data_IF_123473306437
#
_entry.id   IF_123473306437
#
_cell.length_a   1.000
_cell.length_b   1.000
_cell.length_c   1.000
_cell.angle_alpha   90.00
_cell.angle_beta   90.00
_cell.angle_gamma   90.00
#
_symmetry.space_group_name_H-M   'P 1'
#
loop_
_entity.id
_entity.type
_entity.pdbx_description
1 polymer ?
#
# COMPACT_ATOMS: atom_id res chain seq x y z
N UNK A 1 7.70 2.71 -7.10
CA UNK A 1 7.82 3.18 -8.56
C UNK A 1 6.72 4.08 -9.27
N UNK A 2 5.75 3.66 -9.49
CA UNK A 2 4.83 4.15 -9.89
C UNK A 2 4.27 5.41 -9.33
N UNK A 3 4.42 5.88 -8.34
CA UNK A 3 4.23 7.26 -7.85
C UNK A 3 5.26 8.50 -8.43
N UNK A 4 6.47 7.67 -8.72
CA UNK A 4 8.03 8.46 -9.05
C UNK A 4 7.72 8.93 -10.65
N UNK A 5 7.30 7.87 -11.46
CA UNK A 5 7.15 8.28 -12.69
C UNK A 5 5.85 9.34 -13.31
N UNK A 6 4.68 9.68 -12.46
CA UNK A 6 3.77 10.09 -12.83
C UNK A 6 4.39 11.87 -11.86
N UNK A 7 4.76 11.65 -11.37
CA UNK A 7 5.10 13.33 -10.68
C UNK A 7 6.53 13.80 -11.91
N UNK A 8 7.11 12.71 -12.32
CA UNK A 8 8.47 13.11 -13.43
C UNK A 8 7.28 13.38 -14.90
N UNK A 9 6.47 12.43 -15.22
CA UNK A 9 5.32 13.41 -16.25
C UNK A 9 5.31 14.42 -16.27
N UNK A 10 4.27 14.46 -15.00
CA UNK A 10 3.06 15.95 -15.09
C UNK A 10 4.29 16.98 -15.00
N UNK A 11 5.87 16.70 -14.84
CA UNK A 11 6.62 18.21 -14.23
C UNK A 11 7.70 17.92 -15.56
N UNK A 12 7.51 17.24 -16.43
CA UNK A 12 8.26 17.14 -17.76
C UNK A 12 7.56 17.75 -18.78
N UNK A 13 8.81 19.03 -19.21
CA UNK A 13 7.95 19.84 -20.07
C UNK A 13 8.11 19.69 -21.50
N UNK A 14 8.83 18.22 -21.87
CA UNK A 14 8.79 17.39 -22.86
C UNK A 14 7.08 16.57 -23.22
N UNK A 15 6.13 16.44 -22.39
CA UNK A 15 5.01 15.43 -22.45
C UNK A 15 4.33 16.53 -22.86
N UNK A 16 3.82 15.77 -24.42
CA UNK A 16 2.24 16.28 -24.70
C UNK A 16 1.06 16.42 -23.99
N UNK A 17 0.60 17.63 -24.36
CA UNK A 17 -1.64 17.39 -23.43
C UNK A 17 -2.02 16.67 -24.02
N UNK A 18 -1.69 15.69 -25.15
CA UNK A 18 -2.66 14.51 -25.14
C UNK A 18 -2.11 13.35 -24.63
N UNK A 19 -0.93 13.33 -24.07
CA UNK A 19 0.25 12.39 -23.27
C UNK A 19 -0.33 12.31 -21.93
N UNK A 20 -0.66 13.51 -21.60
CA UNK A 20 -1.40 13.87 -20.27
C UNK A 20 -2.61 13.19 -20.05
N UNK A 21 -3.45 14.05 -20.64
CA UNK A 21 -5.04 13.22 -20.52
C UNK A 21 -4.83 11.57 -20.72
N UNK A 22 -4.17 11.02 -21.69
CA UNK A 22 -3.82 9.17 -21.73
C UNK A 22 -3.37 8.97 -20.12
N UNK A 23 -2.45 9.80 -19.50
CA UNK A 23 -2.15 9.18 -17.93
C UNK A 23 -2.51 9.76 -17.28
N UNK A 24 -3.67 10.44 -17.26
CA UNK A 24 -4.86 11.26 -16.37
C UNK A 24 -6.02 9.60 -15.91
N UNK A 25 -6.67 9.52 -17.54
CA UNK A 25 -7.77 8.69 -17.43
C UNK A 25 -6.81 7.36 -16.90
N UNK A 26 -5.99 6.90 -17.38
CA UNK A 26 -5.63 5.65 -16.85
C UNK A 26 -5.84 5.49 -15.24
N UNK A 27 -5.44 6.87 -14.52
CA UNK A 27 -5.01 7.28 -13.11
C UNK A 27 -6.76 6.47 -12.54
N UNK A 28 -7.67 7.89 -13.23
CA UNK A 28 -8.92 8.02 -13.24
C UNK A 28 -9.70 6.01 -13.18
N UNK A 29 -9.02 5.36 -13.74
CA UNK A 29 -9.60 4.02 -14.45
C UNK A 29 -8.95 3.36 -13.22
N UNK A 30 -8.22 3.32 -12.65
CA UNK A 30 -7.15 3.03 -11.96
C UNK A 30 -8.26 2.78 -10.30
N UNK A 31 -8.30 4.20 -9.95
CA UNK A 31 -9.38 4.42 -9.12
C UNK A 31 -10.84 4.52 -9.08
N UNK A 32 -11.37 4.15 -10.36
CA UNK A 32 -12.61 3.57 -10.39
C UNK A 32 -12.45 2.06 -10.08
N UNK A 33 -11.95 1.81 -10.18
CA UNK A 33 -12.18 0.19 -10.11
C UNK A 33 -11.17 -0.34 -8.58
N UNK A 34 -10.57 0.23 -8.00
CA UNK A 34 -10.88 0.27 -6.62
C UNK A 34 -12.33 0.47 -5.94
N UNK A 35 -12.84 1.50 -6.38
CA UNK A 35 -14.42 1.55 -5.69
C UNK A 35 -15.24 1.05 -5.72
N UNK A 36 -15.42 0.35 -6.85
CA UNK A 36 -15.90 -0.81 -7.92
C UNK A 36 -15.59 -2.24 -7.66
N UNK A 37 -14.30 -2.27 -6.91
CA UNK A 37 -13.98 -3.42 -5.85
C UNK A 37 -14.39 -3.72 -4.68
N UNK A 38 -14.19 -2.28 -4.00
CA UNK A 38 -15.42 -2.01 -2.55
C UNK A 38 -16.74 -2.15 -2.61
N UNK A 39 -17.15 -1.75 -4.07
CA UNK A 39 -18.78 -1.44 -3.98
C UNK A 39 -19.40 -0.58 -3.23
N UNK A 40 -18.46 0.65 -2.72
CA UNK A 40 -18.63 2.13 -2.50
C UNK A 40 -18.36 3.18 -3.10
N UNK A 41 -19.33 4.14 -3.51
CA UNK A 41 -18.96 5.64 -3.32
C UNK A 41 -18.54 6.62 -2.53
N UNK A 42 -17.04 6.83 -3.11
CA UNK A 42 -16.95 7.86 -1.77
C UNK A 42 -17.26 9.36 -1.94
N UNK A 43 -17.27 10.19 -0.64
CA UNK A 43 -16.93 11.59 -0.86
C UNK A 43 -15.61 11.96 -1.46
N UNK A 44 -15.25 13.03 -2.67
CA UNK A 44 -14.18 12.86 -3.18
C UNK A 44 -13.97 14.37 -2.98
N UNK A 45 -12.82 14.03 -2.13
CA UNK A 45 -11.50 15.47 -2.19
C UNK A 45 -10.58 16.10 -2.72
N UNK A 46 -10.23 16.92 -2.83
CA UNK A 46 -8.72 17.27 -3.37
C UNK A 46 -8.48 18.62 -3.36
N UNK A 47 -7.10 18.94 -3.66
CA UNK A 47 -6.67 20.40 -3.20
C UNK A 47 -6.60 21.06 -4.90
N UNK A 48 -7.28 22.06 -5.21
CA UNK A 48 -7.49 22.45 -6.43
C UNK A 48 -6.90 23.05 -7.35
N UNK A 49 -6.82 23.78 -8.47
CA UNK A 49 -5.73 24.47 -9.37
C UNK A 49 -4.45 23.06 -9.79
N UNK A 50 -4.76 22.34 -9.82
CA UNK A 50 -3.79 20.74 -9.97
C UNK A 50 -4.07 19.50 -10.44
N UNK A 51 -3.34 18.71 -10.91
CA UNK A 51 -3.49 17.76 -11.60
C UNK A 51 -4.54 16.67 -10.68
N UNK A 52 -4.62 16.69 -9.69
CA UNK A 52 -5.10 16.19 -8.59
C UNK A 52 -6.71 16.32 -8.53
N UNK A 53 -7.02 18.17 -8.91
CA UNK A 53 -8.28 18.57 -9.48
C UNK A 53 -8.95 17.54 -10.58
N UNK A 54 -8.32 17.58 -11.70
CA UNK A 54 -8.66 17.23 -12.73
C UNK A 54 -8.98 15.40 -13.16
N UNK A 55 -7.90 14.67 -12.44
CA UNK A 55 -8.30 13.55 -11.69
C UNK A 55 -9.60 13.59 -11.04
N UNK A 56 -10.11 14.00 -9.87
CA UNK A 56 -11.07 13.93 -8.82
C UNK A 56 -12.19 14.12 -9.83
N UNK A 57 -12.35 15.43 -10.88
CA UNK A 57 -13.54 15.81 -11.61
C UNK A 57 -13.86 14.78 -12.41
N UNK A 58 -13.01 13.89 -13.29
CA UNK A 58 -13.06 12.80 -14.22
C UNK A 58 -13.38 11.77 -13.51
N UNK A 59 -13.04 11.90 -12.56
CA UNK A 59 -13.66 10.56 -11.66
C UNK A 59 -14.91 10.34 -10.96
N UNK A 60 -15.63 11.31 -10.72
CA UNK A 60 -16.60 12.37 -10.45
C UNK A 60 -18.01 11.50 -10.95
N UNK A 61 -17.24 12.00 -12.49
CA UNK A 61 -18.28 11.86 -13.48
C UNK A 61 -18.49 10.66 -14.07
N UNK A 62 -17.41 9.93 -13.91
CA UNK A 62 -17.30 8.28 -14.36
C UNK A 62 -17.87 7.61 -13.35
N UNK A 63 -18.08 8.03 -12.21
CA UNK A 63 -18.35 6.99 -11.01
C UNK A 63 -20.23 8.01 -10.96
N UNK A 64 -20.52 8.76 -11.37
CA UNK A 64 -22.11 9.52 -11.89
C UNK A 64 -22.44 8.77 -13.11
N UNK A 65 -21.67 8.73 -14.37
CA UNK A 65 -22.22 7.97 -15.17
C UNK A 65 -22.14 6.48 -15.10
N UNK A 66 -21.90 5.82 -14.63
CA UNK A 66 -21.84 4.30 -14.24
C UNK A 66 -23.00 3.87 -13.27
N UNK A 67 -23.34 4.98 -12.41
CA UNK A 67 -24.31 4.85 -11.12
C UNK A 67 -26.01 5.14 -12.11
N UNK A 68 -25.49 5.68 -13.38
CA UNK A 68 -27.00 6.26 -14.09
C UNK A 68 -27.07 5.33 -15.07
N UNK A 69 -26.43 3.73 -15.09
CA UNK A 69 -26.67 2.80 -15.85
C UNK A 69 -26.63 1.82 -15.59
N UNK A 70 -28.25 1.61 -14.78
CA UNK A 70 -29.23 0.52 -13.91
C UNK A 70 -28.75 -1.00 -14.13
N UNK A 71 -28.37 -0.63 -15.53
CA UNK A 71 -27.97 -2.56 -16.20
C UNK A 71 -26.61 -2.72 -15.56
N UNK A 72 -25.68 -1.89 -15.19
CA UNK A 72 -24.28 -1.86 -15.58
C UNK A 72 -23.61 -1.78 -13.40
N UNK A 73 -24.97 -2.24 -12.66
CA UNK A 73 -24.44 -1.23 -11.03
C UNK A 73 -23.94 -2.43 -10.08
N UNK A 74 -22.36 -1.66 -10.91
CA UNK A 74 -21.40 -2.34 -10.19
C UNK A 74 -21.27 -1.65 -8.34
N UNK A 75 -22.22 -1.11 -7.84
CA UNK A 75 -21.81 -0.53 -6.71
C UNK A 75 -22.93 -0.92 -5.76
N UNK A 76 -23.94 -2.02 -5.97
CA UNK A 76 -25.31 -1.67 -5.52
C UNK A 76 -25.24 -3.65 -4.97
N UNK A 77 -23.75 -4.65 -5.22
CA UNK A 77 -24.20 -6.08 -5.04
C UNK A 77 -24.49 -6.27 -3.54
N UNK A 78 -23.61 -5.06 -2.30
CA UNK A 78 -23.61 -5.96 -1.42
C UNK A 78 -24.61 -4.45 0.27
N UNK A 79 -24.67 -3.76 -0.74
CA UNK A 79 -24.92 -2.39 0.39
C UNK A 79 -26.76 -2.66 0.47
N UNK A 80 -27.39 -3.46 -0.38
CA UNK A 80 -29.05 -3.96 -0.51
C UNK A 80 -28.86 -5.24 0.12
N UNK A 81 -28.52 -6.10 -0.16
CA UNK A 81 -28.42 -7.52 0.30
C UNK A 81 -28.72 -7.42 1.69
N UNK A 82 -27.59 -6.34 2.23
CA UNK A 82 -27.49 -6.53 3.96
C UNK A 82 -28.32 -5.76 4.82
N UNK A 83 -29.45 -5.32 4.55
CA UNK A 83 -30.21 -4.37 5.15
C UNK A 83 -29.50 -3.04 6.26
N UNK A 84 -28.18 -3.04 5.22
CA UNK A 84 -26.95 -1.70 6.26
C UNK A 84 -27.39 -0.62 5.40
N UNK A 85 -28.30 0.50 6.16
CA UNK A 85 -28.50 1.70 5.48
C UNK A 85 -26.64 2.22 5.55
N UNK A 86 -26.38 2.66 4.66
CA UNK A 86 -24.30 2.86 4.18
C UNK A 86 -24.62 4.71 4.86
N UNK A 87 -24.56 4.47 6.17
CA UNK A 87 -24.46 5.22 6.69
C UNK A 87 -22.89 5.81 7.22
N UNK A 88 -22.23 5.52 6.51
CA UNK A 88 -20.97 6.31 6.50
C UNK A 88 -20.50 6.03 4.59
N UNK A 89 -20.72 6.76 4.25
CA UNK A 89 -19.67 7.30 3.00
C UNK A 89 -18.33 7.31 3.09
N UNK A 90 -17.23 6.67 2.98
CA UNK A 90 -15.80 7.00 3.00
C UNK A 90 -15.55 8.05 2.17
N UNK A 91 -14.68 8.52 2.96
CA UNK A 91 -13.65 9.84 2.36
C UNK A 91 -12.43 9.74 1.11
N UNK A 92 -12.41 10.15 -0.05
CA UNK A 92 -11.23 9.82 -1.03
C UNK A 92 -10.60 10.99 -0.99
N UNK A 93 -9.30 11.30 -0.62
CA UNK A 93 -8.46 12.41 -0.63
C UNK A 93 -7.04 11.92 -1.77
N UNK A 94 -7.53 12.87 -2.90
CA UNK A 94 -6.61 12.89 -4.31
C UNK A 94 -5.44 13.94 -3.78
N UNK A 95 -4.22 13.98 -3.60
CA UNK A 95 -2.97 14.72 -3.36
C UNK A 95 -2.07 14.78 -4.40
N UNK A 96 -1.60 15.56 -5.25
CA UNK A 96 -0.48 15.70 -5.42
C UNK A 96 0.74 16.20 -4.56
N UNK A 97 1.86 15.24 -5.56
CA UNK A 97 2.78 15.19 -4.59
C UNK A 97 3.78 16.39 -4.29
N UNK A 98 3.53 17.24 -5.20
CA UNK A 98 4.17 18.61 -5.30
C UNK A 98 4.03 19.45 -3.16
N UNK A 99 3.13 18.71 -2.81
CA UNK A 99 2.51 19.50 -1.11
C UNK A 99 4.15 18.78 -0.47
N UNK A 100 4.79 18.02 -0.65
CA UNK A 100 5.32 17.15 0.20
C UNK A 100 6.37 16.80 -0.36
N UNK A 101 7.25 17.15 -1.01
CA UNK A 101 8.15 16.40 -1.20
C UNK A 101 9.25 16.43 -0.96
N UNK A 102 9.48 17.06 0.11
CA UNK A 102 10.50 16.43 1.77
C UNK A 102 10.92 15.03 2.08
N UNK A 103 9.15 14.57 2.57
CA UNK A 103 8.52 13.25 2.79
C UNK A 103 9.40 12.09 1.71
N UNK A 104 9.69 12.45 0.51
CA UNK A 104 9.92 11.76 -0.96
C UNK A 104 11.69 11.40 -0.32
N UNK A 105 12.26 12.14 0.35
CA UNK A 105 13.89 12.42 0.35
C UNK A 105 14.63 12.44 1.90
N UNK A 106 13.53 11.69 3.04
CA UNK A 106 13.91 11.94 4.33
C UNK A 106 13.49 10.38 4.48
N UNK A 107 15.26 10.09 5.00
CA UNK A 107 15.79 8.62 5.30
C UNK A 107 14.92 8.77 6.68
N UNK A 108 14.10 7.81 6.61
CA UNK A 108 13.36 7.44 7.62
C UNK A 108 13.84 6.12 8.84
N UNK A 109 14.05 5.96 10.25
CA UNK A 109 14.97 5.06 10.90
C UNK A 109 13.82 4.02 11.36
N UNK A 110 12.40 4.11 10.61
CA UNK A 110 11.73 3.23 10.94
C UNK A 110 12.00 1.60 9.87
N UNK A 111 11.55 0.52 10.50
CA UNK A 111 12.31 -0.89 10.05
C UNK A 111 11.59 -1.28 8.60
N UNK A 112 10.43 -1.09 8.15
CA UNK A 112 10.05 -1.40 6.83
C UNK A 112 10.55 -0.48 5.86
N UNK A 113 10.60 0.99 6.26
CA UNK A 113 11.32 2.47 5.39
C UNK A 113 12.82 1.72 5.41
N UNK A 114 13.82 1.64 6.35
CA UNK A 114 15.21 0.91 6.62
C UNK A 114 15.44 -0.32 4.98
N UNK A 115 14.36 -1.32 5.27
CA UNK A 115 14.55 -2.21 4.31
C UNK A 115 14.42 -2.06 2.80
N UNK A 116 13.49 -1.19 2.38
CA UNK A 116 13.20 -0.29 1.18
C UNK A 116 13.77 0.54 0.82
N UNK A 117 15.05 1.42 1.87
CA UNK A 117 15.86 2.32 1.14
C UNK A 117 17.03 1.68 1.24
N UNK A 118 17.54 1.26 1.97
CA UNK A 118 18.94 0.18 1.98
C UNK A 118 19.01 -1.28 1.09
N UNK A 119 17.89 -1.98 0.79
CA UNK A 119 17.82 -3.25 0.20
C UNK A 119 16.84 -2.89 -0.93
N UNK A 120 17.06 -3.96 -1.85
CA UNK A 120 16.41 -3.85 -3.23
C UNK A 120 14.99 -4.78 -2.87
N UNK A 121 14.04 -4.10 -2.40
CA UNK A 121 12.36 -4.52 -1.93
C UNK A 121 11.83 -4.42 -2.84
N UNK A 122 11.80 -5.61 -3.85
CA UNK A 122 10.37 -5.78 -4.80
C UNK A 122 9.67 -6.62 -4.28
N UNK A 123 8.39 -6.12 -5.14
CA UNK A 123 7.23 -7.15 -5.08
C UNK A 123 7.18 -7.52 -3.42
N UNK A 124 7.27 -6.84 -2.37
CA UNK A 124 7.33 -7.18 -1.01
C UNK A 124 8.58 -8.36 -0.85
N UNK A 125 9.61 -8.37 -1.66
CA UNK A 125 10.51 -9.27 -1.41
C UNK A 125 11.67 -8.51 -1.41
N UNK A 126 12.85 -9.32 -0.27
CA UNK A 126 14.47 -8.57 0.02
C UNK A 126 15.13 -10.13 -0.65
N UNK A 127 16.35 -9.52 -1.67
CA UNK A 127 17.39 -10.10 -1.92
C UNK A 127 18.69 -10.01 -1.05
N UNK A 128 18.83 -11.05 -0.31
CA UNK A 128 20.32 -10.34 0.54
C UNK A 128 21.80 -11.49 -0.12
N UNK A 129 22.59 -11.04 -0.11
CA UNK A 129 23.88 -11.62 -0.42
C UNK A 129 24.69 -12.07 0.65
N UNK A 130 24.95 -13.57 1.09
CA UNK A 130 25.47 -13.47 2.43
C UNK A 130 27.14 -13.73 1.73
N UNK A 131 27.86 -14.02 2.43
CA UNK A 131 29.26 -13.76 2.35
C UNK A 131 29.80 -14.18 1.37
N UNK A 132 29.33 -15.67 1.37
CA UNK A 132 29.72 -16.35 0.43
C UNK A 132 28.97 -16.40 -1.02
N UNK A 133 28.44 -15.63 -1.33
CA UNK A 133 28.06 -14.93 -2.58
C UNK A 133 26.46 -15.77 -3.34
N UNK A 134 26.31 -16.17 -1.99
CA UNK A 134 24.87 -16.91 -2.02
C UNK A 134 23.64 -16.38 -1.81
N UNK A 135 22.63 -15.76 -2.93
CA UNK A 135 21.73 -15.29 -2.77
C UNK A 135 20.53 -15.98 -1.76
N UNK A 136 20.24 -15.12 -0.86
CA UNK A 136 18.64 -15.62 -0.14
C UNK A 136 17.44 -14.90 -0.11
N UNK A 137 16.57 -15.40 -0.77
CA UNK A 137 15.39 -14.30 -0.74
C UNK A 137 14.35 -14.81 0.18
N UNK A 138 13.83 -13.41 0.99
CA UNK A 138 13.12 -13.13 2.29
C UNK A 138 11.57 -12.89 1.57
N UNK A 139 10.66 -13.06 1.89
CA UNK A 139 9.17 -12.77 2.06
C UNK A 139 8.76 -12.08 2.60
N UNK A 140 8.34 -10.65 2.05
CA UNK A 140 7.80 -9.81 3.33
C UNK A 140 5.86 -10.08 3.77
N UNK A 141 5.90 -10.85 3.72
CA UNK A 141 4.34 -11.39 4.06
C UNK A 141 3.40 -11.16 5.17
N UNK A 142 2.21 -10.98 4.86
CA UNK A 142 1.40 -10.92 6.26
C UNK A 142 0.91 -12.11 7.01
N UNK A 143 1.80 -13.32 6.58
CA UNK A 143 1.96 -14.41 7.48
C UNK A 143 3.40 -14.59 8.65
N UNK A 144 4.40 -13.77 8.29
CA UNK A 144 5.55 -13.13 9.11
C UNK A 144 4.85 -12.05 9.87
N UNK A 145 4.93 -12.84 11.10
CA UNK A 145 4.63 -12.17 12.43
C UNK A 145 4.97 -10.94 13.08
N UNK A 146 6.82 -11.03 12.94
CA UNK A 146 7.27 -10.06 13.64
C UNK A 146 7.51 -8.77 12.29
N UNK A 147 7.55 -8.92 11.29
CA UNK A 147 6.79 -8.67 10.20
C UNK A 147 6.01 -7.72 10.42
N UNK A 148 5.03 -8.01 10.10
CA UNK A 148 3.45 -7.52 10.30
C UNK A 148 3.09 -6.62 11.87
N UNK A 149 4.02 -6.95 13.52
CA UNK A 149 3.79 -6.41 14.39
C UNK A 149 5.00 -4.82 14.28
N UNK A 150 5.88 -4.92 13.45
CA UNK A 150 7.17 -4.58 14.01
C UNK A 150 7.35 -3.54 12.67
N UNK A 151 6.55 -3.68 11.62
CA UNK A 151 6.94 -3.17 9.93
C UNK A 151 7.31 -1.37 10.21
N UNK A 152 6.34 -0.67 11.12
CA UNK A 152 6.02 0.98 11.34
C UNK A 152 7.33 1.01 13.08
N UNK A 153 7.61 0.43 13.54
CA UNK A 153 8.32 0.46 14.53
C UNK A 153 9.87 1.03 13.93
N UNK A 154 11.03 1.92 14.84
CA UNK A 154 11.87 2.24 15.03
C UNK A 154 12.87 1.03 15.25
N UNK A 155 13.92 0.98 14.04
CA UNK A 155 14.66 -0.41 13.97
C UNK A 155 15.23 -0.66 15.45
N UNK A 156 15.86 0.35 16.45
CA UNK A 156 16.03 -0.30 17.92
C UNK A 156 15.42 -1.36 18.23
N UNK A 157 13.83 -0.85 18.30
CA UNK A 157 12.98 -1.85 19.33
C UNK A 157 12.49 -3.55 18.09
N UNK A 158 12.97 -3.09 17.17
CA UNK A 158 13.05 -4.49 16.24
C UNK A 158 14.21 -5.11 16.84
N UNK A 159 15.29 -4.58 17.05
CA UNK A 159 16.71 -5.49 16.87
C UNK A 159 15.90 -6.45 18.71
N UNK A 160 15.78 -5.17 19.63
CA UNK A 160 15.23 -5.87 21.23
C UNK A 160 13.87 -6.74 20.71
N UNK A 161 13.21 -6.83 20.46
CA UNK A 161 12.03 -7.81 20.13
C UNK A 161 12.45 -9.42 18.94
N UNK A 162 13.15 -9.38 18.34
CA UNK A 162 14.06 -10.18 17.74
C UNK A 162 14.55 -11.11 18.79
N UNK A 163 15.53 -10.41 19.61
CA UNK A 163 16.47 -10.70 20.83
C UNK A 163 15.11 -11.25 21.71
N UNK A 164 14.05 -11.04 22.36
CA UNK A 164 12.95 -11.71 22.92
C UNK A 164 12.89 -13.10 21.89
N UNK A 165 11.88 -12.87 20.53
CA UNK A 165 11.74 -13.86 20.39
C UNK A 165 12.61 -15.38 19.71
N UNK A 166 13.63 -14.72 19.81
CA UNK A 166 14.85 -15.73 19.82
C UNK A 166 14.85 -16.53 21.03
N UNK A 167 14.35 -15.40 21.78
CA UNK A 167 14.96 -16.62 23.54
C UNK A 167 13.73 -17.12 23.57
N UNK A 168 12.52 -16.26 23.44
CA UNK A 168 11.07 -17.65 23.97
C UNK A 168 10.86 -18.49 23.06
N UNK A 169 11.56 -18.99 21.95
CA UNK A 169 11.94 -19.81 21.02
C UNK A 169 12.45 -21.10 21.41
N UNK A 170 14.23 -20.68 21.77
CA UNK A 170 14.82 -21.34 22.29
C UNK A 170 14.16 -21.71 24.19
N UNK A 171 13.68 -20.83 24.74
CA UNK A 171 12.87 -21.99 25.89
C UNK A 171 11.87 -22.87 25.30
N UNK A 172 11.41 -22.42 24.53
CA UNK A 172 9.90 -23.66 24.15
C UNK A 172 10.61 -24.64 23.57
N UNK A 173 11.58 -24.69 22.56
CA UNK A 173 12.89 -26.03 22.52
C UNK A 173 13.33 -26.65 23.58
N UNK A 174 13.73 -25.95 24.19
CA UNK A 174 14.10 -26.83 25.58
C UNK A 174 12.48 -27.39 26.48
N UNK A 175 12.14 -26.79 26.68
CA UNK A 175 10.53 -27.52 27.02
C UNK A 175 10.04 -28.82 26.15
N UNK A 176 10.20 -28.46 24.92
CA UNK A 176 9.77 -29.95 24.12
C UNK A 176 10.98 -31.10 24.18
N UNK A 177 11.98 -30.57 24.49
CA UNK A 177 12.64 -31.75 24.74
C UNK A 177 13.29 -32.50 25.72
N UNK A 178 12.66 -31.59 27.09
CA UNK A 178 12.30 -32.30 28.71
C UNK A 178 11.13 -32.85 28.03
N UNK A 179 9.93 -32.61 28.02
CA UNK A 179 8.89 -33.13 27.42
C UNK A 179 8.99 -34.57 26.76
N UNK A 180 9.71 -34.71 25.61
CA UNK A 180 9.82 -36.05 25.00
C UNK A 180 10.72 -36.89 25.93
N UNK A 181 11.83 -36.53 26.38
CA UNK A 181 12.56 -37.64 26.89
C UNK A 181 11.77 -37.92 28.76
N UNK A 182 10.89 -37.12 28.59
CA UNK A 182 10.18 -37.63 29.87
C UNK A 182 9.27 -38.66 29.65
N UNK A 183 8.63 -38.92 28.38
CA UNK A 183 7.74 -39.52 27.84
C UNK A 183 8.23 -40.90 26.88
N UNK A 184 9.62 -40.84 27.58
CA UNK A 184 10.56 -42.44 26.83
C UNK A 184 11.08 -42.94 28.46
#
# INVERSE_FOLDING_TARGET
>A
MLFVAFLLAISDPTVTPEQMEILIDTIVDGLFSVCATLGVVPIIRCLKDNAAEQVAVRLDQKLRDNFRDARNNLFVQDSVRAGRLIIHRPVLIIADRGMDIATMLRHTWTYQALIHDLLDLDLNRVIIKDESGRRKEYDMNSRDKLWMGHKGSAFPLVAEAIQEEVEAYKNSEDEIKRLKHAMV
#
